data_IF_915185638868
#
_entry.id   IF_915185638868
#
_cell.length_a   1.000
_cell.length_b   1.000
_cell.length_c   1.000
_cell.angle_alpha   90.00
_cell.angle_beta   90.00
_cell.angle_gamma   90.00
#
_symmetry.space_group_name_H-M   'P 1'
#
loop_
_entity.id
_entity.type
_entity.pdbx_description
1 polymer ?
#
# COMPACT_ATOMS: atom_id res chain seq x y z
N UNK A 1 17.69 11.22 17.36
CA UNK A 1 17.75 10.11 17.50
C UNK A 1 17.28 9.10 16.23
N UNK A 2 18.22 8.39 16.26
CA UNK A 2 18.13 7.08 14.88
C UNK A 2 17.20 6.44 14.94
N UNK A 3 16.58 5.95 13.74
CA UNK A 3 15.43 4.62 13.98
C UNK A 3 15.39 3.92 12.25
N UNK A 4 15.16 2.91 13.07
CA UNK A 4 15.01 1.98 11.29
C UNK A 4 13.67 2.52 10.62
N UNK A 5 13.92 2.49 9.36
CA UNK A 5 12.70 2.70 8.30
C UNK A 5 11.90 1.02 7.65
N UNK A 6 11.10 1.57 7.45
CA UNK A 6 9.70 0.16 6.94
C UNK A 6 10.78 0.44 5.36
N UNK A 7 11.46 -1.18 4.98
CA UNK A 7 11.78 -1.74 3.60
C UNK A 7 10.41 -1.75 2.78
N UNK A 8 9.37 -2.19 3.01
CA UNK A 8 8.21 -2.31 2.49
C UNK A 8 8.05 -1.78 1.33
N UNK A 9 7.93 -1.77 -0.52
CA UNK A 9 7.86 -1.71 -1.21
C UNK A 9 6.36 -1.32 -1.93
N UNK A 10 5.98 0.06 -2.65
CA UNK A 10 4.44 -0.04 -2.69
C UNK A 10 4.67 -0.54 -3.92
N UNK A 11 3.41 -0.59 -4.23
CA UNK A 11 3.09 -1.52 -5.96
C UNK A 11 3.41 -0.08 -7.16
N UNK A 12 3.60 1.09 -6.50
CA UNK A 12 3.94 2.86 -7.46
C UNK A 12 5.41 2.50 -7.30
N UNK A 13 5.70 1.65 -6.85
CA UNK A 13 7.38 1.81 -6.90
C UNK A 13 8.35 2.69 -5.82
N UNK A 14 7.32 2.93 -5.23
CA UNK A 14 7.95 3.98 -3.65
C UNK A 14 8.28 3.22 -2.14
N UNK A 15 9.16 3.28 -1.55
CA UNK A 15 9.35 2.73 -0.40
C UNK A 15 8.58 3.16 0.66
N UNK A 16 7.89 2.37 1.74
CA UNK A 16 7.20 3.13 2.45
C UNK A 16 7.54 4.33 3.54
N UNK A 17 9.24 4.21 3.91
CA UNK A 17 9.98 4.63 5.08
C UNK A 17 10.11 5.29 6.26
N UNK A 18 8.08 4.38 6.86
CA UNK A 18 7.89 4.78 7.90
C UNK A 18 8.35 4.06 9.31
N UNK A 19 8.11 4.87 10.13
CA UNK A 19 9.33 3.85 11.59
C UNK A 19 8.72 2.86 11.66
N UNK A 20 10.33 1.62 11.46
CA UNK A 20 9.93 0.31 11.43
C UNK A 20 9.89 -0.45 13.16
N UNK A 21 8.83 -1.17 12.91
CA UNK A 21 9.07 -1.93 14.27
C UNK A 21 9.82 -3.00 15.27
N UNK A 22 10.72 -2.42 16.21
CA UNK A 22 11.68 -3.43 16.52
C UNK A 22 11.98 -4.84 16.15
N UNK A 23 12.88 -4.95 15.36
CA UNK A 23 12.89 -6.80 15.05
C UNK A 23 11.67 -6.91 13.99
N UNK A 24 11.71 -5.88 13.22
CA UNK A 24 10.68 -6.57 12.02
C UNK A 24 11.09 -5.39 10.80
N UNK A 25 11.21 -6.29 9.56
CA UNK A 25 11.44 -4.94 8.55
C UNK A 25 10.46 -4.26 7.90
N UNK A 26 9.29 -4.09 8.82
CA UNK A 26 8.34 -3.37 8.56
C UNK A 26 7.74 -2.66 9.55
N UNK A 27 7.32 -1.58 8.87
CA UNK A 27 5.95 -0.34 10.16
C UNK A 27 4.56 -1.02 10.69
N UNK A 28 4.22 -0.56 11.39
CA UNK A 28 2.97 -1.06 12.28
C UNK A 28 1.79 -1.25 10.83
N UNK A 29 1.48 -0.62 10.18
CA UNK A 29 0.48 -0.74 9.24
C UNK A 29 0.90 -2.05 8.07
N UNK A 30 2.53 -2.16 7.62
CA UNK A 30 2.84 -2.98 6.33
C UNK A 30 2.70 -4.48 7.68
N UNK A 31 3.25 -4.42 8.81
CA UNK A 31 3.19 -5.46 9.04
C UNK A 31 2.10 -6.15 9.87
N UNK A 32 0.59 -5.14 10.27
CA UNK A 32 -0.55 -5.93 9.76
C UNK A 32 -1.22 -6.30 8.50
N UNK A 33 -0.76 -5.50 7.51
CA UNK A 33 -1.01 -6.19 6.21
C UNK A 33 -0.40 -7.47 5.91
N UNK A 34 0.61 -7.05 5.98
CA UNK A 34 1.51 -8.66 5.64
C UNK A 34 1.24 -9.84 6.68
N UNK A 35 0.37 -9.95 7.40
CA UNK A 35 -0.03 -10.90 8.52
C UNK A 35 -1.67 -11.01 8.37
N UNK A 36 -2.51 -10.46 7.59
CA UNK A 36 -3.78 -10.54 7.22
C UNK A 36 -3.61 -11.47 5.83
N UNK A 37 -3.06 -11.02 4.97
CA UNK A 37 -2.65 -11.63 3.76
C UNK A 37 -1.95 -13.09 3.94
N UNK A 38 -1.14 -13.02 4.98
CA UNK A 38 -0.81 -14.19 4.73
C UNK A 38 -1.47 -15.83 4.82
N UNK A 39 -2.71 -15.87 5.53
CA UNK A 39 -3.50 -17.41 5.67
C UNK A 39 -3.54 -17.38 4.40
N UNK A 40 -3.83 -16.29 3.07
CA UNK A 40 -4.44 -16.74 1.78
C UNK A 40 -3.66 -17.09 0.45
N UNK A 41 -2.11 -16.83 0.88
CA UNK A 41 -1.34 -16.88 -0.01
C UNK A 41 -0.76 -18.49 0.20
N UNK A 42 -1.11 -19.24 1.34
CA UNK A 42 -0.53 -20.67 1.70
C UNK A 42 -2.19 -21.95 1.33
N UNK A 43 -3.15 -21.19 1.26
CA UNK A 43 -4.16 -22.03 1.15
C UNK A 43 -4.05 -22.85 -0.68
N UNK A 44 -3.44 -24.25 -0.47
CA UNK A 44 -3.16 -24.95 -1.38
C UNK A 44 -4.75 -25.41 -1.46
N UNK A 45 -5.04 -25.40 -2.87
CA UNK A 45 -6.38 -26.16 -3.07
C UNK A 45 -7.80 -25.58 -3.36
N UNK A 46 -8.13 -24.52 -3.22
CA UNK A 46 -8.76 -23.66 -3.32
C UNK A 46 -8.08 -22.34 -5.04
N UNK A 47 -9.08 -22.05 -5.63
CA UNK A 47 -9.17 -21.30 -6.86
C UNK A 47 -8.98 -19.73 -5.49
N UNK A 48 -7.84 -19.11 -5.17
CA UNK A 48 -7.68 -18.05 -4.58
C UNK A 48 -7.04 -17.22 -5.68
N UNK A 49 -7.59 -16.19 -5.73
CA UNK A 49 -7.42 -15.30 -6.72
C UNK A 49 -5.99 -14.14 -6.15
N UNK A 50 -4.46 -14.18 -6.56
CA UNK A 50 -3.50 -13.89 -6.39
C UNK A 50 -3.76 -12.60 -6.19
N UNK A 51 -4.81 -12.02 -4.69
CA UNK A 51 -4.87 -10.20 -4.32
C UNK A 51 -4.05 -9.82 -3.64
N UNK A 52 -3.05 -8.77 -4.15
CA UNK A 52 -2.30 -8.36 -3.22
C UNK A 52 -2.92 -7.43 -2.10
N UNK A 53 -2.08 -6.88 -1.63
CA UNK A 53 -2.65 -5.13 -0.39
C UNK A 53 -3.36 -4.34 -1.17
N UNK A 54 -4.24 -3.60 -1.23
CA UNK A 54 -4.75 -2.41 -1.89
C UNK A 54 -4.30 -1.10 -1.25
N UNK A 55 -3.35 -0.79 -0.64
CA UNK A 55 -2.97 0.23 -0.07
C UNK A 55 -2.73 1.37 -1.42
N UNK A 56 -2.82 1.51 -2.13
CA UNK A 56 -2.07 2.49 -3.03
C UNK A 56 -2.76 2.06 -4.41
N UNK A 57 -3.59 3.43 -5.49
CA UNK A 57 -4.03 3.19 -6.73
C UNK A 57 -3.73 2.02 -7.98
N UNK A 58 -2.31 1.94 -7.55
CA UNK A 58 -1.92 0.61 -8.83
C UNK A 58 -2.26 -0.47 -8.14
N UNK A 59 -2.11 -0.76 -6.91
CA UNK A 59 -1.98 -2.02 -6.38
C UNK A 59 -3.75 -2.18 -6.60
N UNK A 60 -4.78 -1.41 -6.31
CA UNK A 60 -6.25 -1.87 -7.18
C UNK A 60 -6.04 -2.04 -8.36
N UNK A 61 -5.30 -1.58 -9.16
CA UNK A 61 -5.40 -1.61 -10.49
C UNK A 61 -4.61 -2.83 -11.51
N UNK A 62 -3.66 -3.31 -10.46
CA UNK A 62 -3.48 -4.92 -10.35
C UNK A 62 -4.24 -5.92 -10.21
N UNK A 63 -5.49 -5.17 -8.57
CA UNK A 63 -6.52 -6.89 -8.61
C UNK A 63 -7.52 -6.68 -9.57
N UNK A 64 -7.88 -5.52 -10.13
CA UNK A 64 -8.85 -5.19 -10.79
C UNK A 64 -8.58 -6.16 -12.29
N UNK A 65 -7.17 -6.09 -12.83
CA UNK A 65 -6.62 -6.78 -14.06
C UNK A 65 -7.08 -7.91 -13.38
N UNK A 66 -6.31 -8.71 -12.30
CA UNK A 66 -6.64 -10.00 -11.63
C UNK A 66 -7.74 -10.74 -11.69
N UNK A 67 -8.76 -10.14 -11.28
CA UNK A 67 -10.30 -10.41 -11.62
C UNK A 67 -10.39 -10.39 -13.33
N UNK A 68 -10.48 -9.62 -13.30
CA UNK A 68 -10.88 -9.44 -14.83
C UNK A 68 -9.80 -10.54 -15.87
N UNK A 69 -9.35 -10.93 -15.42
CA UNK A 69 -8.44 -11.40 -16.51
C UNK A 69 -8.69 -13.43 -16.05
N UNK A 70 -9.30 -13.77 -14.81
CA UNK A 70 -9.97 -14.63 -14.35
C UNK A 70 -11.35 -14.82 -14.55
N UNK A 71 -11.80 -13.67 -14.92
CA UNK A 71 -13.28 -13.82 -15.63
C UNK A 71 -12.98 -13.87 -17.14
N UNK A 72 -12.37 -13.79 -17.94
CA UNK A 72 -12.05 -14.35 -19.35
C UNK A 72 -11.69 -15.33 -19.57
N UNK A 73 -10.85 -15.90 -18.31
CA UNK A 73 -10.56 -17.24 -18.20
C UNK A 73 -11.12 -18.40 -18.07
N UNK A 74 -12.71 -18.21 -17.11
CA UNK A 74 -13.59 -19.12 -16.65
C UNK A 74 -12.89 -19.39 -15.54
N UNK A 75 -11.94 -18.89 -14.70
CA UNK A 75 -11.73 -19.12 -13.58
C UNK A 75 -12.49 -18.84 -12.28
N UNK A 76 -13.33 -17.47 -12.62
CA UNK A 76 -14.41 -17.53 -11.27
C UNK A 76 -15.56 -16.62 -12.06
N UNK A 77 -16.59 -17.03 -11.26
CA UNK A 77 -17.84 -16.92 -11.91
C UNK A 77 -18.22 -15.71 -11.46
N UNK A 78 -19.27 -14.88 -12.51
CA UNK A 78 -19.40 -13.47 -12.77
C UNK A 78 -20.15 -13.12 -11.85
N UNK A 79 -21.30 -13.51 -10.37
CA UNK A 79 -21.72 -12.62 -9.60
C UNK A 79 -20.80 -13.32 -8.61
N UNK A 80 -19.56 -14.05 -8.55
CA UNK A 80 -18.33 -13.89 -7.41
C UNK A 80 -17.22 -12.71 -7.96
N UNK A 81 -17.43 -12.54 -9.13
CA UNK A 81 -16.21 -11.51 -10.20
C UNK A 81 -17.31 -9.79 -9.89
N UNK A 82 -18.35 -9.88 -9.67
CA UNK A 82 -19.06 -8.44 -9.80
C UNK A 82 -18.94 -7.93 -8.16
N UNK A 83 -19.27 -9.02 -7.22
CA UNK A 83 -18.71 -8.91 -5.36
C UNK A 83 -17.50 -8.21 -5.54
N UNK A 84 -15.89 -9.07 -6.09
CA UNK A 84 -15.04 -8.41 -6.10
C UNK A 84 -14.59 -7.10 -6.75
N UNK A 85 -15.07 -6.85 -7.87
CA UNK A 85 -15.24 -5.62 -8.64
C UNK A 85 -16.07 -4.19 -7.54
N UNK A 86 -16.81 -4.86 -7.11
CA UNK A 86 -17.54 -4.02 -5.73
C UNK A 86 -16.76 -3.46 -4.60
N UNK A 87 -15.85 -4.64 -4.13
CA UNK A 87 -14.50 -4.15 -3.51
C UNK A 87 -13.39 -3.17 -3.69
N UNK A 88 -13.25 -3.84 -4.71
CA UNK A 88 -12.12 -3.15 -5.19
C UNK A 88 -12.56 -1.76 -5.87
N UNK A 89 -14.00 -1.36 -6.18
CA UNK A 89 -14.51 -0.15 -6.19
C UNK A 89 -14.11 0.94 -4.82
N UNK A 90 -14.70 0.53 -3.75
CA UNK A 90 -14.81 0.92 -2.48
C UNK A 90 -13.08 1.03 -2.16
N UNK A 91 -12.54 0.00 -2.20
CA UNK A 91 -10.86 0.40 -1.88
C UNK A 91 -10.23 1.60 -2.91
N UNK A 92 -10.50 1.68 -4.05
CA UNK A 92 -10.06 2.40 -4.56
C UNK A 92 -10.57 4.27 -4.61
N UNK A 93 -11.62 4.08 -3.61
CA UNK A 93 -12.50 5.43 -2.88
C UNK A 93 -11.42 5.38 -1.15
N UNK A 94 -11.37 4.51 -1.10
CA UNK A 94 -10.27 4.79 0.44
C UNK A 94 -8.68 5.09 -0.18
N UNK A 95 -8.25 4.17 -1.01
CA UNK A 95 -6.81 4.70 -1.50
C UNK A 95 -6.31 6.25 -1.65
N UNK A 96 -7.48 7.05 -2.08
CA UNK A 96 -7.25 8.54 -2.27
C UNK A 96 -7.16 9.14 -0.73
N UNK A 97 -8.07 8.21 0.12
CA UNK A 97 -7.94 9.31 1.86
C UNK A 97 -6.92 8.86 2.44
N UNK A 98 -5.66 7.56 2.02
CA UNK A 98 -4.91 7.11 2.81
C UNK A 98 -3.73 7.53 2.84
N UNK A 99 -3.75 8.79 1.78
CA UNK A 99 -2.13 9.96 1.95
C UNK A 99 -2.09 10.24 3.30
N UNK A 100 -2.57 9.71 3.92
CA UNK A 100 -2.09 10.72 5.76
C UNK A 100 -0.65 10.37 5.85
N UNK A 101 -0.08 9.85 5.93
CA UNK A 101 1.46 9.23 6.29
C UNK A 101 2.60 9.14 5.26
N UNK A 102 3.76 9.64 5.50
CA UNK A 102 4.65 10.04 5.14
C UNK A 102 4.97 10.00 3.71
N UNK A 103 5.12 10.78 2.84
CA UNK A 103 4.98 11.03 1.36
C UNK A 103 6.52 10.48 0.98
N UNK A 104 6.54 9.30 1.01
CA UNK A 104 7.86 8.87 1.05
C UNK A 104 8.48 9.28 -0.51
N UNK A 105 9.35 10.28 -0.98
CA UNK A 105 9.79 10.51 -2.72
C UNK A 105 10.78 10.03 -2.82
N UNK A 106 11.04 8.72 -2.46
CA UNK A 106 12.32 7.96 -2.57
C UNK A 106 11.50 6.77 -3.66
N UNK A 107 12.02 6.94 -5.12
CA UNK A 107 11.64 5.45 -6.49
C UNK A 107 12.84 4.60 -5.54
N UNK A 108 12.35 3.51 -5.54
CA UNK A 108 13.21 1.98 -5.39
C UNK A 108 14.11 2.20 -7.13
N UNK A 109 15.22 1.68 -6.95
CA UNK A 109 16.19 0.81 -7.76
C UNK A 109 16.51 -0.52 -7.68
N UNK A 110 16.77 -0.50 -6.43
CA UNK A 110 17.48 -1.88 -5.90
C UNK A 110 16.55 -2.55 -4.83
N UNK A 111 15.96 -3.81 -5.10
CA UNK A 111 15.12 -4.53 -4.05
C UNK A 111 16.35 -5.71 -3.92
N UNK A 112 15.32 -6.25 -2.10
CA UNK A 112 16.30 -7.24 -1.88
C UNK A 112 16.81 -8.65 -2.50
N UNK A 113 17.72 -8.98 -2.51
CA UNK A 113 17.78 -10.51 -3.44
C UNK A 113 16.82 -11.72 -2.82
N UNK A 114 16.38 -11.75 -1.79
CA UNK A 114 15.96 -12.52 -1.44
C UNK A 114 14.12 -12.45 -1.33
N UNK A 115 13.99 -11.08 -1.66
CA UNK A 115 12.30 -10.88 -1.50
C UNK A 115 12.12 -9.45 -2.44
N UNK A 116 11.68 -9.61 -3.56
CA UNK A 116 11.37 -7.76 -4.60
C UNK A 116 10.16 -7.12 -3.48
N UNK A 117 9.68 -7.40 -2.65
CA UNK A 117 8.91 -6.28 -2.11
C UNK A 117 9.86 -5.62 -0.91
N UNK A 118 10.91 -6.03 -0.67
CA UNK A 118 11.47 -4.85 0.45
C UNK A 118 13.08 -4.73 -0.36
N UNK A 119 13.20 -3.64 -0.17
CA UNK A 119 14.39 -2.27 0.04
C UNK A 119 15.17 -3.09 0.69
N UNK A 120 16.61 -2.77 0.12
CA UNK A 120 18.09 -3.19 0.66
C UNK A 120 18.13 -3.08 2.54
N UNK A 121 18.87 -3.53 2.71
CA UNK A 121 18.88 -3.54 4.35
C UNK A 121 19.91 -1.88 4.44
N UNK A 122 19.47 -1.38 5.76
CA UNK A 122 20.53 -0.08 5.70
C UNK A 122 19.56 1.35 6.22
N UNK A 123 18.71 1.06 5.58
CA UNK A 123 17.65 2.74 5.81
C UNK A 123 17.64 2.73 7.32
N UNK A 124 18.44 4.06 7.32
CA UNK A 124 18.15 4.95 8.66
C UNK A 124 18.11 6.22 8.59
N UNK A 125 16.66 6.93 9.05
CA UNK A 125 16.16 7.94 8.88
C UNK A 125 17.03 8.54 10.31
N UNK A 126 17.71 10.34 9.92
CA UNK A 126 18.08 10.87 10.47
C UNK A 126 17.12 12.00 11.26
N UNK A 127 16.25 12.44 11.88
CA UNK A 127 15.32 12.92 12.43
C UNK A 127 15.77 14.93 11.83
N UNK A 128 17.16 15.34 11.59
CA UNK A 128 17.52 16.68 11.38
C UNK A 128 17.05 17.33 9.80
N UNK A 129 16.59 15.89 9.10
CA UNK A 129 16.60 16.64 7.55
C UNK A 129 15.07 16.25 7.23
N UNK A 130 14.38 15.78 8.17
CA UNK A 130 12.89 15.61 7.71
C UNK A 130 11.69 16.46 7.89
N UNK A 131 12.34 17.88 8.59
CA UNK A 131 10.91 18.94 9.48
C UNK A 131 10.61 19.69 8.44
N UNK A 132 11.23 19.73 7.26
CA UNK A 132 11.10 20.93 6.17
C UNK A 132 9.92 21.51 5.24
N UNK A 133 9.15 20.09 5.20
CA UNK A 133 7.59 20.11 4.63
C UNK A 133 6.48 20.15 5.26
N UNK A 134 6.34 20.50 6.11
CA UNK A 134 5.06 20.50 6.54
C UNK A 134 4.40 21.68 6.92
N UNK A 135 4.08 22.38 5.73
CA UNK A 135 3.43 23.02 5.57
C UNK A 135 1.68 22.73 5.67
N UNK A 136 1.44 23.11 6.82
CA UNK A 136 -0.31 22.84 7.24
C UNK A 136 -1.08 23.70 6.41
N UNK A 137 -1.43 23.53 4.85
CA UNK A 137 -2.75 24.08 4.75
C UNK A 137 -4.07 24.03 5.58
N UNK A 138 -4.11 24.89 6.56
CA UNK A 138 -5.78 25.35 6.82
C UNK A 138 -6.00 26.11 5.38
N UNK A 139 -7.28 24.97 4.76
CA UNK A 139 -8.06 25.86 3.65
C UNK A 139 -8.85 26.49 4.53
N UNK A 140 -8.97 28.29 4.52
CA UNK A 140 -9.47 29.04 5.59
C UNK A 140 -10.66 28.71 4.56
N UNK A 141 -12.08 28.22 5.34
CA UNK A 141 -13.28 28.33 5.01
C UNK A 141 -13.87 29.78 4.95
N UNK A 142 -13.25 30.46 3.99
CA UNK A 142 -13.95 31.50 3.51
C UNK A 142 -15.73 31.66 3.36
N UNK A 143 -16.62 31.46 3.91
CA UNK A 143 -17.84 31.43 3.74
C UNK A 143 -18.43 32.63 4.16
N UNK A 144 -17.80 33.75 4.13
CA UNK A 144 -18.84 35.13 3.86
C UNK A 144 -19.85 35.61 3.45
N UNK A 145 -20.81 35.03 4.06
CA UNK A 145 -21.97 35.80 4.04
C UNK A 145 -22.38 37.00 2.90
N UNK A 146 -23.25 36.83 1.81
CA UNK A 146 -24.23 37.88 1.28
C UNK A 146 -25.81 37.79 1.07
N UNK A 147 -26.18 38.31 1.45
CA UNK A 147 -27.79 38.74 1.82
C UNK A 147 -28.92 37.45 1.66
#
# INVERSE_FOLDING_TARGET
MSFQLCRYIKTNGLQCRSPQVKGLPYCYFHNRIENSHRPFRYISGTRVLPLGPMEDPEAVQIAISTIVNALASDLVETRRATALLYGLQLASMNTVRLKGAPSCKQIVRETDPKDSKLAPEGLISNQDEDDEGRELFYEDDDEDKNE
#
